data_IF_771815404161
#
_entry.id   IF_771815404161
#
_cell.length_a   1.000
_cell.length_b   1.000
_cell.length_c   1.000
_cell.angle_alpha   90.00
_cell.angle_beta   90.00
_cell.angle_gamma   90.00
#
_symmetry.space_group_name_H-M   'P 1'
#
loop_
_entity.id
_entity.type
_entity.pdbx_description
1 polymer ?
#
# COMPACT_ATOMS: atom_id res chain seq x y z
N UNK A 1 -30.08 5.08 -5.90
CA UNK A 1 -28.91 3.94 -6.51
C UNK A 1 -27.62 4.03 -6.52
N UNK A 2 -27.20 5.28 -6.88
CA UNK A 2 -25.83 5.66 -6.89
C UNK A 2 -24.78 5.63 -5.57
N UNK A 3 -25.31 5.54 -4.68
CA UNK A 3 -24.81 6.06 -3.14
C UNK A 3 -24.18 4.32 -2.89
N UNK A 4 -24.85 3.35 -3.34
CA UNK A 4 -24.38 1.78 -3.15
C UNK A 4 -23.86 1.63 -4.12
N UNK A 5 -23.46 2.12 -5.19
CA UNK A 5 -22.55 1.42 -6.26
C UNK A 5 -20.86 2.48 -6.10
N UNK A 6 -21.19 4.05 -5.52
CA UNK A 6 -20.34 4.54 -5.18
C UNK A 6 -19.33 3.92 -3.88
N UNK A 7 -20.19 3.76 -2.98
CA UNK A 7 -19.31 3.23 -1.27
C UNK A 7 -18.76 1.63 -1.80
N UNK A 8 -19.36 1.01 -3.27
CA UNK A 8 -19.09 -0.49 -3.31
C UNK A 8 -17.65 -0.39 -4.29
N UNK A 9 -17.26 0.45 -4.64
CA UNK A 9 -16.32 0.91 -5.92
C UNK A 9 -15.16 1.95 -4.86
N UNK A 10 -15.51 2.53 -4.04
CA UNK A 10 -14.51 3.22 -2.75
C UNK A 10 -14.13 2.12 -2.28
N UNK A 11 -14.52 0.77 -1.36
CA UNK A 11 -14.48 -0.23 -0.93
C UNK A 11 -13.18 -1.31 -1.82
N UNK A 12 -13.48 -1.17 -3.41
CA UNK A 12 -12.70 -1.78 -3.81
C UNK A 12 -11.83 -1.26 -4.18
N UNK A 13 -11.50 0.74 -4.55
CA UNK A 13 -10.52 1.16 -4.39
C UNK A 13 -9.58 0.79 -3.31
N UNK A 14 -10.21 0.97 -2.04
CA UNK A 14 -9.46 0.85 -0.77
C UNK A 14 -8.15 -0.63 -0.95
N UNK A 15 -8.85 -1.55 -1.00
CA UNK A 15 -8.13 -2.79 -1.49
C UNK A 15 -7.20 -2.74 -2.61
N UNK A 16 -7.27 -2.20 -3.70
CA UNK A 16 -6.68 -2.41 -4.31
C UNK A 16 -5.31 -1.10 -4.31
N UNK A 17 -5.18 -0.53 -3.64
CA UNK A 17 -4.58 0.84 -3.35
C UNK A 17 -3.11 0.08 -1.96
N UNK A 18 -4.06 -0.01 -1.11
CA UNK A 18 -3.49 -0.70 0.37
C UNK A 18 -3.08 -1.95 0.66
N UNK A 19 -4.21 -2.66 0.12
CA UNK A 19 -4.69 -3.82 0.85
C UNK A 19 -4.09 -5.11 -0.13
N UNK A 20 -3.40 -4.88 -1.12
CA UNK A 20 -2.57 -6.50 -1.77
C UNK A 20 -1.90 -7.04 -0.91
N UNK A 21 -2.16 -8.46 -0.94
CA UNK A 21 -1.89 -9.68 0.34
C UNK A 21 -0.18 -9.67 0.25
N UNK A 22 0.50 -9.28 -0.40
CA UNK A 22 1.99 -9.19 -0.85
C UNK A 22 2.72 -7.71 0.09
N UNK A 23 1.21 -6.49 0.02
CA UNK A 23 2.15 -5.39 0.17
C UNK A 23 1.58 -5.90 1.52
N UNK A 24 0.87 -6.37 2.40
CA UNK A 24 0.19 -6.32 3.35
C UNK A 24 1.46 -7.46 4.42
N UNK A 25 1.97 -8.18 3.46
CA UNK A 25 2.74 -9.14 4.16
C UNK A 25 4.14 -8.51 4.98
N UNK A 26 4.07 -7.65 4.07
CA UNK A 26 5.73 -6.82 4.52
C UNK A 26 5.32 -5.84 5.08
N UNK A 27 4.39 -5.17 5.27
CA UNK A 27 4.17 -3.94 5.91
C UNK A 27 3.59 -4.24 7.38
N UNK A 28 2.56 -5.56 7.18
CA UNK A 28 2.17 -5.84 8.61
C UNK A 28 3.08 -6.47 9.31
N UNK A 29 4.42 -7.34 8.85
CA UNK A 29 5.65 -7.91 8.86
C UNK A 29 6.17 -6.45 10.20
N UNK A 30 6.36 -5.62 9.76
CA UNK A 30 7.20 -4.79 11.28
C UNK A 30 6.65 -4.08 11.47
N UNK A 31 5.54 -3.49 11.50
CA UNK A 31 4.31 -3.15 12.29
C UNK A 31 4.13 -4.21 13.88
N UNK A 32 3.81 -5.59 13.66
CA UNK A 32 3.74 -6.20 14.11
C UNK A 32 4.88 -6.82 15.34
N UNK A 33 6.04 -6.90 14.39
CA UNK A 33 7.48 -6.94 15.03
C UNK A 33 7.51 -5.69 16.12
N UNK A 34 7.47 -4.48 16.01
CA UNK A 34 7.55 -3.48 16.63
C UNK A 34 6.49 -3.13 17.18
N UNK A 35 5.27 -3.67 17.37
CA UNK A 35 3.96 -3.68 18.56
C UNK A 35 4.28 -4.93 19.60
N UNK A 36 5.16 -6.09 19.17
CA UNK A 36 5.79 -7.19 19.74
C UNK A 36 6.55 -6.82 21.27
N UNK A 37 7.58 -5.97 20.48
CA UNK A 37 8.66 -5.63 21.43
C UNK A 37 9.26 -7.13 21.98
N UNK A 38 9.29 -7.45 23.43
CA UNK A 38 10.15 -8.40 24.06
C UNK A 38 9.10 -9.60 24.34
N UNK A 39 7.96 -9.33 23.81
CA UNK A 39 6.95 -10.67 23.78
C UNK A 39 7.11 -11.55 23.21
N UNK A 40 7.14 -13.26 23.56
CA UNK A 40 7.32 -14.29 23.08
C UNK A 40 6.30 -14.45 22.15
N UNK A 41 5.46 -14.16 21.88
CA UNK A 41 4.14 -14.45 21.07
C UNK A 41 4.82 -14.35 19.63
N UNK A 42 3.79 -15.94 18.73
CA UNK A 42 4.65 -16.13 17.57
C UNK A 42 4.08 -14.73 16.47
N UNK A 43 4.84 -13.98 15.62
CA UNK A 43 4.85 -13.12 15.20
C UNK A 43 4.08 -13.48 13.13
N UNK A 44 3.68 -14.57 13.08
CA UNK A 44 3.48 -15.46 11.83
C UNK A 44 1.79 -15.33 12.38
N UNK A 45 1.51 -15.86 13.29
CA UNK A 45 0.20 -16.22 13.59
C UNK A 45 -0.74 -14.73 14.14
N UNK A 46 -0.19 -13.92 14.61
CA UNK A 46 -0.40 -12.81 14.71
C UNK A 46 -0.49 -11.81 13.63
N UNK A 47 0.48 -12.21 12.50
CA UNK A 47 0.33 -11.49 11.20
C UNK A 47 -1.30 -11.88 10.29
N UNK A 48 -1.43 -13.23 10.98
CA UNK A 48 -2.58 -13.67 10.19
C UNK A 48 -3.68 -13.35 10.41
N UNK A 49 -3.96 -12.98 12.12
CA UNK A 49 -4.63 -12.75 12.78
C UNK A 49 -5.28 -11.25 12.36
N UNK A 50 -4.31 -10.87 12.25
CA UNK A 50 -4.59 -9.19 11.86
C UNK A 50 -4.90 -8.91 10.32
N UNK A 51 -3.94 -9.52 9.18
CA UNK A 51 -4.70 -10.16 7.79
C UNK A 51 -5.68 -10.09 7.82
N UNK A 52 -6.56 -10.96 8.13
CA UNK A 52 -8.44 -11.06 8.32
C UNK A 52 -8.56 -10.00 8.85
N UNK A 53 -8.20 -9.53 10.11
CA UNK A 53 -9.51 -8.36 10.61
C UNK A 53 -9.09 -7.18 9.50
N UNK A 54 -8.07 -6.80 8.92
CA UNK A 54 -7.73 -5.63 8.19
C UNK A 54 -8.44 -5.52 6.51
N UNK A 55 -8.90 -6.95 6.40
CA UNK A 55 -9.21 -7.69 4.96
C UNK A 55 -11.19 -7.67 5.20
N UNK A 56 -11.62 -7.64 6.37
CA UNK A 56 -13.06 -7.82 6.13
C UNK A 56 -13.61 -6.07 6.52
N UNK A 57 -14.70 -6.40 5.23
CA UNK A 57 -15.31 -5.05 4.67
C UNK A 57 -16.18 -4.46 6.03
N UNK A 58 -16.15 -4.35 7.06
CA UNK A 58 -16.78 -3.99 8.26
C UNK A 58 -15.61 -3.01 8.44
N UNK A 59 -14.18 -3.42 8.54
CA UNK A 59 -12.97 -2.51 8.69
C UNK A 59 -12.42 -1.48 7.85
N UNK A 60 -13.00 -1.89 6.37
CA UNK A 60 -12.80 -0.80 5.32
C UNK A 60 -13.71 -0.05 5.26
N UNK A 61 -15.16 -0.30 5.72
CA UNK A 61 -16.09 0.57 5.56
C UNK A 61 -15.93 1.95 6.46
N UNK A 62 -15.36 1.57 7.62
CA UNK A 62 -15.19 2.94 8.14
C UNK A 62 -14.50 3.75 7.23
N UNK A 63 -13.78 3.56 6.48
CA UNK A 63 -12.65 5.09 5.92
C UNK A 63 -13.62 5.20 4.44
N UNK A 64 -14.86 4.60 4.46
CA UNK A 64 -15.21 5.50 3.21
C UNK A 64 -15.80 6.40 3.06
N UNK A 65 -16.11 7.07 4.12
CA UNK A 65 -16.92 8.21 4.13
C UNK A 65 -15.83 9.78 3.66
N UNK A 66 -14.21 8.98 4.53
CA UNK A 66 -13.43 10.01 4.20
C UNK A 66 -13.24 9.91 2.55
N UNK A 67 -13.52 9.11 1.33
CA UNK A 67 -12.95 8.71 -0.03
C UNK A 67 -14.52 9.44 -0.37
N UNK A 68 -15.54 9.41 0.20
CA UNK A 68 -17.09 9.59 -0.35
C UNK A 68 -16.67 11.51 -0.51
N UNK A 69 -16.38 11.79 0.75
CA UNK A 69 -16.56 13.74 0.93
C UNK A 69 -15.12 13.57 -0.16
N UNK A 70 -14.16 13.56 -0.62
CA UNK A 70 -12.60 13.95 -1.01
C UNK A 70 -13.26 13.65 -2.70
N UNK A 71 -13.98 13.21 -3.12
CA UNK A 71 -13.83 12.45 -4.81
C UNK A 71 -15.42 12.23 -5.02
N UNK A 72 -15.80 12.43 -6.12
CA UNK A 72 -16.91 12.11 -7.01
C UNK A 72 -16.88 10.81 -7.44
N UNK A 73 -17.97 10.39 -8.02
CA UNK A 73 -18.01 8.35 -8.12
C UNK A 73 -16.61 8.44 -9.58
N UNK A 74 -17.06 9.19 -10.54
CA UNK A 74 -16.78 9.15 -11.76
C UNK A 74 -14.80 9.30 -11.61
N UNK A 75 -14.14 10.14 -10.49
CA UNK A 75 -12.59 10.04 -10.35
C UNK A 75 -12.21 8.74 -9.48
N UNK A 76 -13.53 8.06 -8.73
CA UNK A 76 -13.85 6.83 -8.20
C UNK A 76 -13.42 5.85 -8.75
N UNK A 77 -13.57 5.71 -10.04
CA UNK A 77 -13.97 4.91 -11.01
C UNK A 77 -12.36 5.06 -11.97
N UNK A 78 -12.18 6.36 -12.28
CA UNK A 78 -10.68 6.46 -12.73
C UNK A 78 -9.72 5.84 -12.38
N UNK A 79 -9.59 6.37 -10.95
CA UNK A 79 -8.60 5.63 -10.58
C UNK A 79 -8.69 4.04 -10.24
N UNK A 80 -9.91 3.53 -9.73
CA UNK A 80 -9.61 1.90 -9.59
C UNK A 80 -9.69 1.33 -11.55
N UNK A 81 -9.81 1.79 -12.61
CA UNK A 81 -9.29 1.72 -13.68
C UNK A 81 -7.64 2.00 -13.38
N UNK A 82 -6.99 2.77 -13.73
CA UNK A 82 -5.89 2.98 -13.00
C UNK A 82 -5.25 1.76 -12.39
N UNK A 83 -5.51 1.57 -11.31
CA UNK A 83 -4.69 0.85 -10.16
C UNK A 83 -5.16 -1.10 -10.83
N UNK A 84 -6.23 -0.82 -11.43
CA UNK A 84 -6.68 -2.36 -12.20
C UNK A 84 -5.64 -2.68 -13.55
N UNK A 85 -5.46 -1.16 -13.95
CA UNK A 85 -4.77 -1.14 -15.79
C UNK A 85 -3.28 -2.65 -15.71
N UNK A 86 -2.54 -2.84 -16.48
CA UNK A 86 -1.62 -3.63 -16.49
C UNK A 86 -0.51 -2.73 -16.53
N UNK A 87 -0.28 -1.60 -16.93
CA UNK A 87 0.57 -0.51 -16.74
C UNK A 87 1.03 -0.46 -15.33
N UNK A 88 0.04 0.00 -14.22
CA UNK A 88 0.18 0.29 -13.21
C UNK A 88 0.66 -0.82 -12.22
N UNK A 89 0.53 -2.44 -12.50
CA UNK A 89 1.00 -3.66 -12.34
C UNK A 89 2.43 -3.94 -12.87
N UNK A 90 2.17 -3.50 -14.04
CA UNK A 90 3.95 -3.47 -14.38
C UNK A 90 4.44 -2.25 -13.10
N UNK A 91 4.66 -1.53 -13.38
CA UNK A 91 4.89 -0.33 -12.45
C UNK A 91 5.20 -0.93 -10.88
N UNK A 92 4.42 -1.30 -10.22
CA UNK A 92 4.31 -1.66 -8.87
C UNK A 92 5.20 -3.22 -9.15
N UNK A 93 5.03 -3.75 -10.12
CA UNK A 93 5.81 -5.20 -9.73
C UNK A 93 8.07 -4.92 -10.47
N UNK A 94 7.82 -3.33 -10.96
CA UNK A 94 9.00 -2.95 -11.17
C UNK A 94 10.02 -2.56 -9.51
N UNK A 95 10.61 -3.73 -9.16
CA UNK A 95 11.41 -3.27 -8.08
C UNK A 95 12.19 -2.35 -8.12
N UNK A 96 12.46 -1.54 -9.37
CA UNK A 96 13.86 -1.19 -10.07
C UNK A 96 13.69 0.09 -10.76
N UNK A 97 12.07 0.55 -10.93
CA UNK A 97 12.56 1.70 -11.61
C UNK A 97 13.17 3.12 -10.91
N UNK A 98 13.43 3.34 -9.40
CA UNK A 98 14.04 3.93 -8.39
C UNK A 98 15.66 3.19 -8.58
N UNK A 99 16.35 2.46 -8.58
CA UNK A 99 17.61 1.84 -8.46
C UNK A 99 18.77 2.65 -9.23
N UNK A 100 18.43 2.63 -10.78
CA UNK A 100 19.13 3.57 -11.57
C UNK A 100 19.61 5.09 -10.58
N UNK A 101 18.51 5.69 -10.09
CA UNK A 101 18.72 6.92 -9.91
C UNK A 101 18.89 6.70 -8.31
N UNK A 102 19.26 5.70 -7.41
CA UNK A 102 19.95 5.79 -6.79
C UNK A 102 20.89 5.41 -6.30
N UNK A 103 21.53 4.53 -7.49
CA UNK A 103 22.92 4.35 -7.94
C UNK A 103 23.82 5.98 -8.22
N UNK A 104 23.25 6.00 -9.16
CA UNK A 104 23.87 7.92 -9.66
C UNK A 104 23.72 8.85 -8.21
N UNK A 105 22.99 8.67 -7.53
CA UNK A 105 22.92 9.26 -6.34
C UNK A 105 24.14 8.89 -5.38
N UNK A 106 24.35 7.40 -5.29
CA UNK A 106 26.15 7.23 -4.26
C UNK A 106 26.43 7.12 -5.76
N UNK A 107 27.08 7.29 -6.61
CA UNK A 107 28.54 7.90 -7.49
C UNK A 107 28.59 9.44 -7.29
N UNK A 108 27.63 9.93 -7.53
CA UNK A 108 28.10 11.75 -7.26
C UNK A 108 28.22 11.58 -5.32
N UNK A 109 27.87 11.02 -4.34
CA UNK A 109 28.28 11.09 -3.24
C UNK A 109 29.41 10.80 -3.15
N UNK A 110 29.81 9.88 -3.98
CA UNK A 110 31.12 8.93 -3.60
C UNK A 110 32.43 10.24 -4.29
N UNK A 111 32.08 10.57 -5.23
CA UNK A 111 32.88 11.82 -6.59
C UNK A 111 32.98 12.87 -5.33
N UNK A 112 31.87 13.64 -4.52
CA UNK A 112 31.96 14.85 -3.89
C UNK A 112 32.79 14.61 -2.32
N UNK A 113 32.94 13.26 -1.78
CA UNK A 113 33.88 12.76 -0.95
C UNK A 113 35.01 12.58 -0.95
N UNK A 114 35.38 12.28 -2.15
CA UNK A 114 36.82 12.30 -2.52
C UNK A 114 37.23 13.17 -2.79
N UNK A 115 36.70 14.08 -3.21
CA UNK A 115 37.49 15.65 -4.10
C UNK A 115 37.11 16.31 -2.42
N UNK A 116 36.84 16.04 -1.52
CA UNK A 116 37.05 17.00 -0.23
C UNK A 116 38.00 16.09 0.29
N UNK A 117 38.96 15.22 0.09
CA UNK A 117 39.99 15.01 0.65
C UNK A 117 41.41 16.05 -0.17
#
# INVERSE_FOLDING_TARGET
>A
MSNLTKKKDIIELIRWCVLTPEALDQVLYGYVIAALGDRKDNPKLIIDIVKKKVTEDSFIEQFVPAFDAKFTHEEIKYLLDFYKSDVMKKFMAGKNISTPIFEAFNTIIKEVLETSK
#
